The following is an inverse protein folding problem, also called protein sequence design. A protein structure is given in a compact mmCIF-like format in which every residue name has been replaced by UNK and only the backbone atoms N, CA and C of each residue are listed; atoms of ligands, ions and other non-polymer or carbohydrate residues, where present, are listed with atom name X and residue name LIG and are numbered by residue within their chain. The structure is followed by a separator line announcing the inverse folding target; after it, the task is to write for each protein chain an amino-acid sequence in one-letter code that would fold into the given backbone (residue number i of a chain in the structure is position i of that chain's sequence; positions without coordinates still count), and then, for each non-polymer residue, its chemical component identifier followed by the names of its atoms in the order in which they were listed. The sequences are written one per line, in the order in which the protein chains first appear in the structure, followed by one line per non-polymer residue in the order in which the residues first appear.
data_IF_022044661001
#
_entry.id   IF_022044661001
#
_cell.length_a   1.000
_cell.length_b   1.000
_cell.length_c   1.000
_cell.angle_alpha   90.00
_cell.angle_beta   90.00
_cell.angle_gamma   90.00
#
_symmetry.space_group_name_H-M   'P 1'
#
loop_
_entity.id
_entity.type
_entity.pdbx_description
1 polymer ?
#
# COMPACT_ATOMS: atom_id res chain seq x y z
N UNK A 1 1.66 -0.53 -16.43
CA UNK A 1 0.90 -1.11 -15.85
C UNK A 1 1.04 -2.73 -15.48
N UNK A 2 0.02 -3.30 -14.53
CA UNK A 2 0.35 -4.78 -14.06
C UNK A 2 0.04 -5.54 -14.99
N UNK A 3 -0.88 -5.44 -16.30
CA UNK A 3 -0.87 -5.70 -17.54
C UNK A 3 -0.07 -6.18 -18.10
N UNK A 4 0.82 -5.85 -18.09
CA UNK A 4 2.30 -5.80 -19.39
C UNK A 4 3.17 -6.55 -18.52
N UNK A 5 3.38 -7.09 -17.98
CA UNK A 5 4.05 -8.10 -16.77
C UNK A 5 3.82 -9.54 -16.86
N UNK A 6 4.62 -10.32 -17.43
CA UNK A 6 4.56 -11.70 -18.05
C UNK A 6 4.55 -12.63 -16.81
N UNK A 7 4.28 -12.32 -15.44
CA UNK A 7 4.54 -13.29 -14.38
C UNK A 7 3.52 -13.69 -13.64
N UNK A 8 3.03 -14.99 -12.94
CA UNK A 8 1.88 -15.54 -12.19
C UNK A 8 1.11 -14.57 -11.72
N UNK A 9 -0.42 -14.53 -11.87
CA UNK A 9 -1.25 -13.77 -11.04
C UNK A 9 -0.67 -13.37 -9.88
N UNK A 10 -0.34 -14.53 -8.95
CA UNK A 10 0.28 -14.70 -7.53
C UNK A 10 1.10 -13.30 -7.25
N UNK A 11 2.25 -13.60 -8.41
CA UNK A 11 3.37 -12.45 -8.15
C UNK A 11 2.70 -11.02 -8.86
N UNK A 12 1.68 -11.05 -9.37
CA UNK A 12 1.72 -9.75 -10.45
C UNK A 12 0.37 -8.88 -8.90
N UNK A 13 0.02 -9.62 -8.16
CA UNK A 13 -1.00 -9.22 -6.85
C UNK A 13 0.77 -8.49 -5.98
N UNK A 14 1.12 -9.25 -5.70
CA UNK A 14 2.73 -8.59 -4.91
C UNK A 14 3.38 -7.75 -5.38
N UNK A 15 3.56 -7.64 -6.28
CA UNK A 15 4.39 -6.60 -6.96
C UNK A 15 2.74 -5.15 -6.80
N UNK A 16 1.81 -5.54 -7.24
CA UNK A 16 0.73 -4.14 -6.83
C UNK A 16 0.90 -3.93 -5.89
N UNK A 17 1.00 -5.37 -4.67
CA UNK A 17 1.01 -4.21 -3.37
C UNK A 17 2.39 -3.31 -2.63
N UNK A 18 3.29 -4.11 -3.25
CA UNK A 18 4.31 -2.89 -2.75
C UNK A 18 4.79 -2.08 -3.24
N UNK A 19 3.55 -1.55 -4.72
CA UNK A 19 3.92 -0.44 -5.17
C UNK A 19 2.76 0.48 -4.90
N UNK A 20 2.17 0.42 -3.90
CA UNK A 20 1.52 1.30 -3.48
C UNK A 20 2.50 2.78 -2.22
N UNK A 21 2.26 3.99 -2.73
CA UNK A 21 2.93 4.83 -2.02
C UNK A 21 2.74 4.90 -0.55
N UNK A 22 3.60 4.21 0.37
CA UNK A 22 3.11 4.19 1.82
C UNK A 22 4.14 4.89 2.55
N UNK A 23 3.94 4.79 3.74
CA UNK A 23 5.42 5.32 4.51
C UNK A 23 5.02 7.42 4.68
N UNK A 24 6.34 7.37 4.39
CA UNK A 24 6.83 9.37 4.41
C UNK A 24 6.28 9.82 3.57
N UNK A 25 5.94 9.27 2.13
CA UNK A 25 5.83 9.72 0.94
C UNK A 25 4.16 10.09 1.35
N UNK A 26 3.35 9.31 1.39
CA UNK A 26 1.41 9.58 1.82
C UNK A 26 1.73 10.96 2.88
N UNK A 27 2.59 10.55 4.10
CA UNK A 27 2.27 11.18 4.88
C UNK A 27 2.79 12.73 4.42
N UNK A 28 3.40 13.26 3.87
CA UNK A 28 3.39 14.12 2.97
C UNK A 28 2.90 14.70 2.27
N UNK A 29 2.26 14.28 1.43
CA UNK A 29 0.77 13.67 0.68
C UNK A 29 -0.77 14.38 1.86
N UNK A 30 -0.91 13.79 2.66
CA UNK A 30 -1.49 14.00 3.75
C UNK A 30 -1.63 15.74 4.64
N UNK A 31 -0.24 15.99 4.90
CA UNK A 31 -0.07 17.62 5.55
C UNK A 31 -0.19 18.45 4.11
N UNK A 32 -0.13 18.02 2.79
CA UNK A 32 0.00 18.86 1.84
C UNK A 32 -1.96 19.25 1.64
N UNK A 33 -2.09 18.27 1.74
CA UNK A 33 -4.04 18.36 1.66
C UNK A 33 -4.36 18.94 2.67
N UNK A 34 -4.14 18.80 4.01
CA UNK A 34 -4.26 19.87 5.53
C UNK A 34 -4.20 21.15 5.38
N UNK A 35 -2.90 21.81 4.56
CA UNK A 35 -2.26 22.81 4.59
C UNK A 35 -3.11 23.70 3.63
N UNK A 36 -3.38 23.10 2.10
CA UNK A 36 -3.90 23.32 1.16
C UNK A 36 -5.64 23.69 1.32
N UNK A 37 -5.81 23.49 2.65
CA UNK A 37 -7.14 23.51 3.20
C UNK A 37 -8.38 22.68 2.34
N UNK A 38 -7.74 21.50 1.95
CA UNK A 38 -8.06 20.46 1.65
C UNK A 38 -9.02 19.05 2.12
N UNK A 39 -8.31 19.11 2.96
CA UNK A 39 -8.22 18.15 3.93
C UNK A 39 -8.64 18.70 5.27
N UNK A 40 -10.01 18.27 6.07
CA UNK A 40 -10.42 18.92 7.16
C UNK A 40 -9.15 18.04 8.25
N UNK A 41 -9.17 18.42 9.58
CA UNK A 41 -8.44 17.70 10.61
C UNK A 41 -9.23 16.11 10.83
N UNK A 42 -10.17 15.72 10.59
CA UNK A 42 -10.61 14.45 10.40
C UNK A 42 -10.23 13.72 9.32
N UNK A 43 -10.56 14.00 8.22
CA UNK A 43 -9.79 13.20 6.76
C UNK A 43 -8.74 13.14 6.96
N UNK A 44 -7.84 14.27 7.38
CA UNK A 44 -6.22 14.14 7.91
C UNK A 44 -5.95 12.89 8.49
N UNK A 45 -6.67 13.02 9.66
CA UNK A 45 -6.76 11.56 10.59
C UNK A 45 -6.71 9.89 10.13
N UNK A 46 -8.01 10.35 9.14
CA UNK A 46 -8.37 9.20 8.24
C UNK A 46 -7.60 8.73 7.26
N UNK A 47 -7.06 10.02 6.81
CA UNK A 47 -5.53 9.66 5.83
C UNK A 47 -4.74 8.81 6.74
N UNK A 48 -3.86 9.46 7.79
CA UNK A 48 -2.98 8.82 8.53
C UNK A 48 -3.38 7.47 8.87
N UNK A 49 -4.56 7.24 9.16
CA UNK A 49 -4.78 5.63 9.64
C UNK A 49 -4.74 4.64 8.35
N UNK A 50 -5.41 5.47 7.37
CA UNK A 50 -5.22 4.41 6.06
C UNK A 50 -3.66 4.27 5.57
N UNK A 51 -2.79 5.03 5.73
CA UNK A 51 -1.69 5.15 5.09
C UNK A 51 -0.70 4.27 6.15
N UNK A 52 -0.89 4.17 7.78
CA UNK A 52 -0.68 3.32 8.69
C UNK A 52 -1.12 1.38 8.04
N UNK A 53 -2.27 1.58 8.36
CA UNK A 53 -2.59 0.48 7.98
C UNK A 53 -2.14 -0.08 6.59
N UNK A 54 -1.84 0.42 5.25
CA UNK A 54 -1.33 0.20 4.11
C UNK A 54 0.04 0.07 4.13
N UNK A 55 0.42 0.40 5.17
CA UNK A 55 1.96 -0.05 5.67
C UNK A 55 2.40 -1.13 6.22
N UNK A 56 1.29 -1.39 6.84
CA UNK A 56 1.68 -2.38 8.62
C UNK A 56 0.61 -4.33 7.35
N UNK A 57 -0.15 -3.71 7.21
CA UNK A 57 -0.96 -5.46 6.18
C UNK A 57 -0.27 -5.80 5.44
N UNK A 58 0.61 -5.10 4.08
CA UNK A 58 1.58 -5.98 3.59
C UNK A 58 2.17 -7.31 3.69
N UNK A 59 3.28 -6.67 4.49
CA UNK A 59 3.96 -7.51 5.40
C UNK A 59 3.51 -9.05 6.00
N UNK A 60 2.61 -8.45 6.72
CA UNK A 60 1.54 -9.95 7.06
C UNK A 60 0.86 -10.78 6.02
N UNK A 61 0.68 -10.22 4.65
CA UNK A 61 -0.34 -10.47 3.86
C UNK A 61 0.84 -11.44 3.19
N UNK A 62 2.07 -10.62 2.47
CA UNK A 62 2.86 -11.11 2.29
C UNK A 62 3.68 -12.20 2.44
N UNK A 63 3.86 -12.78 3.61
CA UNK A 63 4.10 -13.43 4.61
C UNK A 63 3.44 -14.96 4.96
N UNK A 64 2.05 -14.41 4.83
CA UNK A 64 0.96 -15.81 4.32
C UNK A 64 0.81 -16.56 3.50
N UNK A 65 1.15 -15.45 1.92
CA UNK A 65 1.22 -15.24 0.93
C UNK A 65 2.36 -16.95 0.82
N UNK A 66 3.15 -16.33 0.62
CA UNK A 66 4.55 -16.84 0.51
C UNK A 66 4.79 -18.38 1.37
N UNK A 67 3.77 -18.37 2.53
CA UNK A 67 3.96 -19.97 3.06
C UNK A 67 3.34 -20.37 2.64
N UNK A 68 1.70 -19.77 1.66
CA UNK A 68 1.07 -21.01 1.17
C UNK A 68 1.58 -21.36 -0.50
N UNK A 69 1.92 -20.44 -0.86
CA UNK A 69 2.48 -20.53 -2.34
C UNK A 69 3.90 -20.58 -2.73
N UNK A 70 5.06 -20.63 -1.57
CA UNK A 70 6.17 -20.69 -2.03
C UNK A 70 6.68 -21.94 -2.54
N UNK A 71 5.90 -22.85 -2.47
CA UNK A 71 6.03 -24.29 -3.32
C UNK A 71 5.81 -24.06 -4.70
N UNK A 72 5.34 -23.08 -5.21
CA UNK A 72 4.72 -22.83 -6.91
C UNK A 72 5.60 -22.03 -7.22
N UNK A 73 6.49 -20.96 -6.83
CA UNK A 73 7.45 -20.10 -7.56
C UNK A 73 9.03 -20.53 -7.18
#
# INVERSE_FOLDING_TARGET
GAFLIKEPWAVRWVIAMAMIPRGEIGLIFAELGRVSNIFSNEIYAGMVIVIALTTLLPPFFMKWFYGRYGERL
#
